data_IF_270245792536
#
_entry.id   IF_270245792536
#
_cell.length_a   1.000
_cell.length_b   1.000
_cell.length_c   1.000
_cell.angle_alpha   90.00
_cell.angle_beta   90.00
_cell.angle_gamma   90.00
#
_symmetry.space_group_name_H-M   'P 1'
#
loop_
_entity.id
_entity.type
_entity.pdbx_description
1 polymer ?
#
# COMPACT_ATOMS: atom_id res chain seq x y z
N UNK A 1 -18.10 12.54 15.22
CA UNK A 1 -18.30 13.38 13.42
C UNK A 1 -16.56 13.20 13.58
N UNK A 2 -16.08 14.76 14.19
CA UNK A 2 -14.88 15.80 14.25
C UNK A 2 -13.73 14.80 14.28
N UNK A 3 -13.55 13.63 14.94
CA UNK A 3 -12.21 13.05 15.07
C UNK A 3 -11.89 11.93 13.91
N UNK A 4 -13.45 11.56 13.19
CA UNK A 4 -13.23 10.34 12.38
C UNK A 4 -12.78 10.68 10.94
N UNK A 5 -13.49 11.98 10.77
CA UNK A 5 -13.01 12.38 9.32
C UNK A 5 -11.54 12.97 9.63
N UNK A 6 -10.68 13.06 10.92
CA UNK A 6 -9.56 13.47 10.43
C UNK A 6 -8.61 11.90 10.70
N UNK A 7 -8.96 11.23 11.21
CA UNK A 7 -8.29 9.73 10.85
C UNK A 7 -8.78 9.45 9.52
N UNK A 8 -9.87 9.35 8.96
CA UNK A 8 -10.19 8.80 7.49
C UNK A 8 -9.07 9.80 6.64
N UNK A 9 -8.99 10.93 7.10
CA UNK A 9 -8.34 11.59 6.00
C UNK A 9 -6.92 11.11 6.28
N UNK A 10 -5.88 10.55 7.34
CA UNK A 10 -4.83 10.60 7.45
C UNK A 10 -4.48 9.38 6.74
N UNK A 11 -5.77 8.31 7.35
CA UNK A 11 -5.90 6.72 6.42
C UNK A 11 -5.71 6.72 5.45
N UNK A 12 -6.24 8.16 4.12
CA UNK A 12 -6.48 8.16 3.24
C UNK A 12 -5.12 8.35 2.69
N UNK A 13 -4.16 9.43 3.39
CA UNK A 13 -3.03 9.99 2.69
C UNK A 13 -1.99 8.95 3.50
N UNK A 14 -2.02 8.02 3.95
CA UNK A 14 -1.56 6.94 4.05
C UNK A 14 -1.47 5.71 2.87
N UNK A 15 -3.04 5.48 2.70
CA UNK A 15 -3.09 4.56 1.71
C UNK A 15 -2.39 5.28 0.02
N UNK A 16 -2.31 6.45 -0.19
CA UNK A 16 -1.80 6.98 -0.99
C UNK A 16 -0.14 6.90 -1.49
N UNK A 17 0.10 6.98 -0.76
CA UNK A 17 2.15 6.77 0.17
C UNK A 17 2.30 5.37 -0.38
N UNK A 18 1.15 4.94 0.11
CA UNK A 18 1.50 3.06 0.24
C UNK A 18 1.34 2.91 -1.31
N UNK A 19 0.42 2.93 -1.73
CA UNK A 19 0.14 2.90 -3.50
C UNK A 19 0.95 3.25 -4.26
N UNK A 20 1.70 4.57 -3.81
CA UNK A 20 2.84 4.86 -4.91
C UNK A 20 4.09 4.28 -4.94
N UNK A 21 4.25 3.62 -3.54
CA UNK A 21 5.68 3.34 -3.18
C UNK A 21 5.29 1.82 -4.07
N UNK A 22 4.56 1.17 -3.46
CA UNK A 22 4.18 -0.01 -4.12
C UNK A 22 4.40 -0.16 -5.60
N UNK A 23 3.47 0.75 -6.28
CA UNK A 23 3.64 1.09 -7.85
C UNK A 23 5.06 0.92 -8.19
N UNK A 24 6.26 1.61 -7.68
CA UNK A 24 7.74 2.13 -7.78
C UNK A 24 8.15 0.51 -7.71
N UNK A 25 8.17 -0.22 -6.72
CA UNK A 25 8.60 -1.09 -6.27
C UNK A 25 8.61 -2.03 -7.27
N UNK A 26 7.40 -2.58 -7.34
CA UNK A 26 6.60 -3.88 -8.36
C UNK A 26 7.49 -3.46 -9.50
N UNK A 27 7.43 -2.24 -10.22
CA UNK A 27 7.90 -1.91 -11.53
C UNK A 27 9.45 -2.10 -11.24
N UNK A 28 10.00 -1.37 -10.67
CA UNK A 28 11.31 -2.13 -9.96
C UNK A 28 11.68 -3.58 -10.16
N UNK A 29 10.87 -4.56 -9.53
CA UNK A 29 11.02 -6.04 -9.22
C UNK A 29 10.55 -6.34 -10.35
N UNK A 30 9.71 -5.75 -11.20
CA UNK A 30 9.84 -6.65 -13.14
C UNK A 30 10.98 -6.24 -13.31
N UNK A 31 11.58 -5.13 -13.43
CA UNK A 31 12.76 -4.59 -14.33
C UNK A 31 13.90 -5.49 -14.13
N UNK A 32 14.24 -5.70 -12.74
CA UNK A 32 14.89 -6.44 -11.98
C UNK A 32 14.71 -7.87 -12.75
N UNK A 33 14.01 -8.38 -12.68
CA UNK A 33 13.36 -9.97 -13.45
C UNK A 33 13.92 -9.60 -14.49
N UNK A 34 13.26 -9.05 -15.44
CA UNK A 34 13.11 -8.70 -16.75
C UNK A 34 14.98 -9.01 -17.24
N UNK A 35 15.77 -7.98 -16.46
CA UNK A 35 17.28 -7.94 -16.44
C UNK A 35 17.89 -9.15 -15.70
N UNK A 36 17.20 -10.41 -15.11
CA UNK A 36 18.49 -11.41 -14.31
C UNK A 36 18.76 -11.03 -13.21
N UNK A 37 18.07 -10.21 -12.55
CA UNK A 37 18.99 -10.17 -11.20
C UNK A 37 18.31 -10.18 -10.18
N UNK A 38 18.25 -12.22 -9.94
CA UNK A 38 17.21 -12.50 -9.37
C UNK A 38 17.41 -12.47 -7.93
N UNK A 39 18.91 -12.32 -7.31
CA UNK A 39 19.43 -11.53 -5.74
C UNK A 39 18.53 -9.67 -5.73
N UNK A 40 18.24 -9.50 -6.42
CA UNK A 40 17.63 -8.24 -5.93
C UNK A 40 16.65 -8.10 -6.30
N UNK A 41 15.95 -8.73 -7.24
CA UNK A 41 14.56 -9.50 -7.08
C UNK A 41 14.14 -9.73 -5.95
N UNK A 42 14.91 -10.69 -5.24
CA UNK A 42 14.20 -11.39 -3.81
C UNK A 42 14.56 -10.30 -2.99
N UNK A 43 15.33 -9.48 -2.87
CA UNK A 43 15.70 -8.35 -1.92
C UNK A 43 14.23 -7.73 -1.32
N UNK A 44 13.98 -7.42 -2.78
CA UNK A 44 12.57 -6.75 -2.75
C UNK A 44 11.23 -6.97 -2.83
N UNK A 45 11.23 -8.53 -3.21
CA UNK A 45 10.17 -8.97 -3.23
C UNK A 45 8.78 -8.99 -1.83
N UNK A 46 9.92 -9.21 -0.63
CA UNK A 46 8.71 -8.98 0.67
C UNK A 46 8.20 -7.46 0.67
N UNK A 47 9.00 -6.37 0.73
CA UNK A 47 8.40 -5.27 1.07
C UNK A 47 7.13 -4.69 -0.25
N UNK A 48 6.99 -5.41 -1.53
CA UNK A 48 6.00 -5.16 -2.73
C UNK A 48 4.96 -5.98 -2.03
N UNK A 49 5.20 -7.24 -1.85
CA UNK A 49 4.21 -8.00 -0.95
C UNK A 49 3.41 -7.29 -0.11
N UNK A 50 3.83 -7.11 1.20
CA UNK A 50 3.87 -6.01 2.32
C UNK A 50 3.10 -4.91 1.98
N UNK A 51 3.50 -4.26 1.39
CA UNK A 51 3.34 -2.68 0.83
C UNK A 51 1.49 -2.96 0.09
N UNK A 52 1.13 -4.48 -0.52
CA UNK A 52 -0.38 -4.66 -1.20
C UNK A 52 -0.77 -5.12 -0.31
N UNK A 53 -0.43 -5.60 0.54
CA UNK A 53 -1.15 -6.18 2.21
C UNK A 53 -1.42 -5.34 2.67
N UNK A 54 -0.68 -4.55 2.86
CA UNK A 54 -1.23 -2.71 3.54
C UNK A 54 -2.26 -1.75 3.09
N UNK A 55 -1.89 -1.97 1.62
CA UNK A 55 -2.96 -1.12 0.92
C UNK A 55 -4.61 -1.63 1.31
N UNK A 56 -4.46 -3.25 1.10
CA UNK A 56 -5.76 -3.69 1.58
C UNK A 56 -6.34 -3.70 3.00
N UNK A 57 -5.53 -3.69 3.55
CA UNK A 57 -5.93 -3.48 5.28
C UNK A 57 -6.30 -2.24 5.50
N UNK A 58 -5.81 -1.25 4.80
CA UNK A 58 -6.31 0.07 5.27
C UNK A 58 -7.46 0.37 4.58
N UNK A 59 -7.81 0.07 3.44
CA UNK A 59 -9.13 0.36 2.68
C UNK A 59 -10.45 -0.35 3.38
N UNK A 60 -9.85 -1.77 4.22
CA UNK A 60 -11.09 -2.25 4.93
C UNK A 60 -11.49 -1.45 6.10
N UNK A 61 -10.55 -1.10 6.91
CA UNK A 61 -10.49 -0.17 8.15
C UNK A 61 -11.02 1.10 7.68
N UNK A 62 -10.71 1.70 6.38
CA UNK A 62 -11.68 3.25 5.99
C UNK A 62 -12.72 3.03 5.99
N UNK A 63 -12.97 1.76 5.30
CA UNK A 63 -14.34 1.40 5.09
C UNK A 63 -15.17 1.01 6.24
N UNK A 64 -14.55 0.12 7.06
CA UNK A 64 -15.38 -0.10 8.69
C UNK A 64 -15.36 1.56 9.43
N UNK A 65 -15.05 2.80 9.27
CA UNK A 65 -15.35 3.09 9.78
C UNK A 65 -16.27 4.42 9.03
N UNK A 66 -16.43 4.20 7.78
CA UNK A 66 -17.56 5.22 6.75
C UNK A 66 -18.45 4.47 7.01
N UNK A 67 -18.96 2.62 7.16
CA UNK A 67 -20.16 2.47 7.48
C UNK A 67 -20.77 2.37 8.40
N UNK A 68 -20.26 3.05 9.37
CA UNK A 68 -20.17 3.69 11.13
C UNK A 68 -21.07 5.28 11.07
N UNK A 69 -20.93 5.59 9.91
CA UNK A 69 -21.09 7.35 9.94
C UNK A 69 -22.46 7.42 8.59
N UNK A 70 -22.99 6.31 8.65
CA UNK A 70 -24.33 6.01 7.50
C UNK A 70 -25.56 5.45 8.48
#
# INVERSE_FOLDING_TARGET
MSDVNVWIDQLQAAEEQIAATHEILSTLQRDLKEAGRKKDTMAIAEVVERLARYGRMFEDMRNSWTEVDD
#
